data_IF_302712592721
#
_entry.id   IF_302712592721
#
_cell.length_a   1.000
_cell.length_b   1.000
_cell.length_c   1.000
_cell.angle_alpha   90.00
_cell.angle_beta   90.00
_cell.angle_gamma   90.00
#
_symmetry.space_group_name_H-M   'P 1'
#
loop_
_entity.id
_entity.type
_entity.pdbx_description
1 polymer ?
#
# COMPACT_ATOMS: atom_id res chain seq x y z
N UNK A 1 -19.74 -6.60 -19.61
CA UNK A 1 -19.33 -5.71 -18.61
C UNK A 1 -18.04 -5.55 -17.76
N UNK A 2 -17.40 -4.28 -18.42
CA UNK A 2 -16.00 -4.00 -17.82
C UNK A 2 -16.45 -3.13 -16.57
N UNK A 3 -16.02 -3.61 -15.21
CA UNK A 3 -15.86 -2.93 -14.03
C UNK A 3 -14.55 -1.94 -13.99
N UNK A 4 -14.82 -0.62 -13.99
CA UNK A 4 -13.96 0.16 -13.55
C UNK A 4 -13.71 0.70 -12.45
N UNK A 5 -12.12 0.80 -11.89
CA UNK A 5 -11.82 1.32 -10.62
C UNK A 5 -12.58 2.44 -10.29
N UNK A 6 -13.18 1.94 -8.76
CA UNK A 6 -13.83 3.62 -8.64
C UNK A 6 -12.04 3.66 -7.60
N UNK A 7 -11.86 5.34 -7.53
CA UNK A 7 -10.60 5.70 -6.64
C UNK A 7 -11.33 6.47 -5.42
N UNK A 8 -11.45 5.97 -4.17
CA UNK A 8 -11.84 6.49 -3.11
C UNK A 8 -10.89 7.30 -2.32
N UNK A 9 -11.12 8.51 -2.13
CA UNK A 9 -10.12 9.54 -1.65
C UNK A 9 -11.14 10.16 -0.37
N UNK A 10 -10.71 9.49 0.76
CA UNK A 10 -10.75 10.35 2.01
C UNK A 10 -10.29 10.94 2.35
N UNK A 11 -10.53 12.78 1.85
CA UNK A 11 -9.80 13.62 2.44
C UNK A 11 -11.72 14.44 2.73
N UNK A 12 -12.04 15.09 3.78
CA UNK A 12 -12.90 15.74 4.36
C UNK A 12 -14.24 15.61 3.71
N UNK A 13 -14.90 14.56 3.96
CA UNK A 13 -16.28 14.89 3.96
C UNK A 13 -17.26 14.94 2.61
N UNK A 14 -16.70 14.96 1.53
CA UNK A 14 -17.39 15.32 -0.02
C UNK A 14 -16.41 14.37 -1.02
N UNK A 15 -17.52 12.96 -1.37
CA UNK A 15 -16.91 12.85 -2.40
C UNK A 15 -17.11 13.62 -4.06
N UNK A 16 -16.35 13.99 -4.68
CA UNK A 16 -16.07 14.64 -6.08
C UNK A 16 -16.48 13.56 -7.14
N UNK A 17 -16.96 13.26 -7.75
CA UNK A 17 -16.59 12.60 -9.13
C UNK A 17 -15.88 13.31 -10.12
N UNK A 18 -15.02 13.33 -10.71
CA UNK A 18 -14.18 13.77 -11.68
C UNK A 18 -13.79 12.43 -12.68
N UNK A 19 -13.05 13.48 -14.14
CA UNK A 19 -13.82 12.51 -15.26
C UNK A 19 -12.94 11.29 -15.53
N UNK A 20 -13.42 10.55 -16.72
CA UNK A 20 -12.99 9.15 -17.05
C UNK A 20 -11.39 9.85 -17.73
N UNK A 21 -9.99 8.89 -16.93
CA UNK A 21 -8.80 9.27 -17.55
C UNK A 21 -8.15 8.14 -18.95
N UNK A 22 -7.36 8.21 -19.94
CA UNK A 22 -7.18 7.34 -20.86
C UNK A 22 -6.53 6.06 -20.51
N UNK A 23 -6.46 4.79 -21.51
CA UNK A 23 -6.25 3.70 -21.35
C UNK A 23 -4.31 3.96 -21.49
N UNK A 24 -3.36 4.33 -20.53
CA UNK A 24 -2.23 4.50 -20.70
C UNK A 24 -1.51 3.03 -20.57
N UNK A 25 -0.76 2.53 -21.43
CA UNK A 25 -0.06 1.26 -21.53
C UNK A 25 0.96 1.13 -19.97
N UNK A 26 1.40 -0.07 -19.30
CA UNK A 26 2.22 -0.34 -18.66
C UNK A 26 3.71 0.58 -18.56
N UNK A 27 4.14 0.38 -19.71
CA UNK A 27 5.41 1.16 -20.31
C UNK A 27 5.28 2.98 -20.07
N UNK A 28 4.30 2.91 -20.83
CA UNK A 28 4.65 4.65 -20.76
C UNK A 28 3.96 4.88 -19.10
N UNK A 29 3.28 4.55 -18.42
CA UNK A 29 3.19 4.65 -16.61
C UNK A 29 4.38 4.47 -15.95
N UNK A 30 5.33 3.51 -16.35
CA UNK A 30 6.76 3.64 -15.78
C UNK A 30 7.62 4.57 -16.27
N UNK A 31 7.88 4.60 -17.78
CA UNK A 31 8.73 6.01 -18.24
C UNK A 31 7.93 7.15 -17.40
N UNK A 32 6.47 7.48 -17.36
CA UNK A 32 6.02 8.77 -17.22
C UNK A 32 6.61 8.63 -15.48
N UNK A 33 6.54 8.31 -14.57
CA UNK A 33 6.90 8.01 -13.41
C UNK A 33 8.59 7.85 -13.17
N UNK A 34 9.14 7.16 -13.95
CA UNK A 34 10.31 7.73 -13.98
C UNK A 34 11.09 9.45 -14.45
N UNK A 35 10.37 9.50 -15.45
CA UNK A 35 10.64 11.44 -15.84
C UNK A 35 9.67 12.25 -15.30
N UNK A 36 8.74 11.66 -14.67
CA UNK A 36 8.11 12.73 -13.42
C UNK A 36 8.91 13.25 -12.07
N UNK A 37 10.09 11.49 -11.76
CA UNK A 37 10.80 11.86 -10.90
C UNK A 37 12.18 12.75 -11.03
N UNK A 38 12.46 12.82 -12.20
CA UNK A 38 14.02 13.16 -12.76
C UNK A 38 13.68 14.73 -13.02
N UNK A 39 12.09 15.13 -12.91
CA UNK A 39 12.24 16.99 -13.20
C UNK A 39 11.90 17.70 -12.20
N UNK A 40 11.55 17.10 -11.10
CA UNK A 40 10.82 17.32 -9.77
C UNK A 40 11.22 16.74 -8.63
N UNK A 41 12.63 17.30 -8.07
CA UNK A 41 13.12 16.84 -6.71
C UNK A 41 11.81 17.69 -5.83
N UNK A 42 10.18 16.99 -5.69
CA UNK A 42 9.31 17.67 -5.11
C UNK A 42 8.69 15.37 -4.60
N UNK A 43 9.34 15.56 -3.41
CA UNK A 43 8.89 14.27 -2.95
C UNK A 43 7.04 13.98 -3.23
N UNK A 44 6.90 12.75 -3.60
CA UNK A 44 5.54 12.14 -3.89
C UNK A 44 4.94 12.71 -2.18
N UNK A 45 4.41 13.66 -2.18
CA UNK A 45 3.37 13.85 -0.77
C UNK A 45 2.17 13.16 -0.63
N UNK A 46 2.05 12.35 -1.56
CA UNK A 46 1.25 10.88 -1.54
C UNK A 46 1.67 9.66 -2.11
N UNK A 47 1.70 8.50 -1.52
CA UNK A 47 2.00 7.23 -1.82
C UNK A 47 0.89 6.03 -1.97
N UNK A 48 0.67 5.47 -3.15
CA UNK A 48 -0.36 4.31 -3.32
C UNK A 48 0.08 3.39 -2.33
N UNK A 49 -0.51 2.94 -1.82
CA UNK A 49 -0.57 1.45 -0.98
C UNK A 49 -1.59 0.32 -1.34
N UNK A 50 -1.75 -0.62 -0.87
CA UNK A 50 -3.06 -1.93 -0.76
C UNK A 50 -3.59 -2.05 0.51
N UNK A 51 -4.69 -1.49 0.73
CA UNK A 51 -5.50 -1.87 1.98
C UNK A 51 -6.00 -2.91 2.19
N UNK A 52 -5.60 -4.51 3.00
CA UNK A 52 -6.60 -5.47 3.15
C UNK A 52 -7.60 -4.79 4.03
N UNK A 53 -9.08 -4.57 3.84
CA UNK A 53 -10.00 -3.73 4.21
C UNK A 53 -10.79 -4.98 5.52
N UNK A 54 -11.46 -4.67 6.72
CA UNK A 54 -12.32 -5.19 7.24
C UNK A 54 -13.40 -5.18 6.61
N UNK A 55 -13.77 -4.77 5.76
CA UNK A 55 -15.08 -4.19 5.08
C UNK A 55 -15.18 -6.13 4.03
N UNK A 56 -13.87 -6.36 3.50
CA UNK A 56 -14.05 -7.51 2.77
C UNK A 56 -13.41 -7.38 1.43
N UNK A 57 -12.76 -6.17 1.22
CA UNK A 57 -12.30 -6.06 -0.32
C UNK A 57 -10.44 -5.29 0.19
N UNK A 58 -9.86 -5.48 -1.11
CA UNK A 58 -8.83 -4.80 -1.42
C UNK A 58 -8.60 -3.66 -1.73
N UNK A 59 -8.35 -2.59 -1.42
CA UNK A 59 -8.54 -1.59 -1.90
C UNK A 59 -7.50 -0.50 -1.96
N UNK A 60 -7.30 0.32 -3.25
CA UNK A 60 -5.78 1.37 -3.28
C UNK A 60 -6.24 2.25 -2.71
N UNK A 61 -5.47 2.50 -2.16
CA UNK A 61 -5.52 3.65 -0.90
C UNK A 61 -3.91 5.06 -1.11
N UNK A 62 -4.44 6.69 -0.79
CA UNK A 62 -2.78 7.03 -1.07
C UNK A 62 -3.05 7.46 0.56
N UNK A 63 -1.44 7.61 0.83
CA UNK A 63 -1.51 7.91 2.18
C UNK A 63 -0.38 8.75 2.14
N UNK A 64 -0.26 9.67 2.87
CA UNK A 64 1.20 10.73 3.33
C UNK A 64 2.25 9.99 4.43
N UNK A 65 3.29 10.44 4.36
CA UNK A 65 4.33 10.30 5.06
C UNK A 65 4.25 10.94 6.30
N UNK A 66 4.47 10.10 7.16
CA UNK A 66 4.49 10.89 8.76
C UNK A 66 5.29 12.35 9.31
N UNK A 67 6.26 11.81 8.58
CA UNK A 67 7.44 13.62 8.73
C UNK A 67 8.22 13.74 7.28
N UNK A 68 8.11 15.37 6.71
CA UNK A 68 8.74 15.04 5.55
C UNK A 68 9.88 14.45 5.73
N UNK A 69 10.90 14.16 7.07
CA UNK A 69 12.45 13.61 6.89
C UNK A 69 12.23 11.84 6.80
N UNK A 70 11.22 11.04 7.35
CA UNK A 70 11.02 10.00 7.70
C UNK A 70 9.54 9.25 6.36
N UNK A 71 10.84 9.69 4.86
CA UNK A 71 9.43 9.04 3.86
C UNK A 71 9.39 7.95 3.46
N UNK A 72 9.36 6.83 4.22
CA UNK A 72 8.94 5.34 3.90
C UNK A 72 8.25 5.08 5.67
N UNK A 73 7.73 6.03 6.41
CA UNK A 73 6.47 5.76 7.67
C UNK A 73 5.59 6.16 7.31
N UNK A 74 4.62 5.88 6.95
CA UNK A 74 3.21 6.27 6.56
C UNK A 74 2.10 6.91 8.09
N UNK A 75 1.39 7.96 7.89
CA UNK A 75 0.91 8.58 8.48
C UNK A 75 -0.90 8.21 8.18
N UNK A 76 -1.33 7.27 9.61
CA UNK A 76 -2.78 6.10 9.23
C UNK A 76 -3.54 6.11 10.36
N UNK A 77 -4.15 7.23 11.32
CA UNK A 77 -4.75 6.98 12.35
C UNK A 77 -5.99 6.87 11.32
N UNK A 78 -6.48 7.24 10.61
CA UNK A 78 -8.22 6.93 10.02
C UNK A 78 -8.13 5.46 9.95
N UNK A 79 -7.56 5.01 9.33
CA UNK A 79 -7.50 3.03 8.75
C UNK A 79 -7.09 2.52 9.99
N UNK A 80 -6.41 3.07 11.33
CA UNK A 80 -5.85 1.89 12.33
C UNK A 80 -6.36 3.02 13.48
N UNK A 81 -7.90 3.26 13.69
CA UNK A 81 -8.40 3.53 15.23
C UNK A 81 -7.77 3.40 16.76
N UNK A 82 -7.15 2.31 16.58
CA UNK A 82 -6.42 1.45 17.83
C UNK A 82 -5.05 2.02 17.71
N UNK A 83 -4.68 2.96 16.65
CA UNK A 83 -2.87 2.53 16.49
C UNK A 83 -2.57 1.36 15.71
N UNK A 84 -1.00 1.67 14.96
CA UNK A 84 -0.71 0.52 14.20
C UNK A 84 0.60 0.41 14.57
N UNK A 85 0.98 -0.83 14.32
CA UNK A 85 2.48 -1.76 13.81
C UNK A 85 2.93 -1.57 13.00
N UNK A 86 4.09 -1.29 12.65
CA UNK A 86 4.84 -1.65 11.04
C UNK A 86 6.11 -2.48 10.97
N UNK A 87 6.63 -2.90 10.12
CA UNK A 87 7.08 -3.92 9.64
C UNK A 87 7.73 -3.88 8.57
N UNK A 88 8.89 -3.67 8.37
CA UNK A 88 10.02 -4.24 6.86
C UNK A 88 9.96 -5.50 6.92
N UNK A 89 9.69 -5.82 5.47
CA UNK A 89 9.98 -7.59 5.56
C UNK A 89 11.09 -6.89 4.04
N UNK A 90 12.33 -7.43 4.07
CA UNK A 90 13.48 -7.88 3.35
C UNK A 90 13.83 -9.10 2.77
N UNK A 91 13.47 -10.27 3.31
CA UNK A 91 13.49 -11.72 2.56
C UNK A 91 11.87 -12.32 2.63
N UNK A 92 11.57 -13.29 1.72
CA UNK A 92 10.08 -14.50 1.53
C UNK A 92 10.47 -14.34 2.87
N UNK A 93 9.10 -15.02 3.65
CA UNK A 93 9.24 -15.29 5.47
C UNK A 93 9.55 -17.04 5.30
N UNK A 94 9.22 -17.59 3.79
CA UNK A 94 9.52 -19.26 4.07
C UNK A 94 10.94 -19.55 3.13
N UNK A 95 11.70 -18.49 2.41
CA UNK A 95 12.05 -18.78 1.54
C UNK A 95 13.65 -18.16 1.81
N UNK A 96 13.98 -17.27 3.16
CA UNK A 96 14.98 -16.40 3.49
C UNK A 96 15.73 -16.42 2.21
N UNK A 97 15.03 -15.95 1.63
CA UNK A 97 15.73 -15.64 -0.29
C UNK A 97 15.60 -14.04 -0.02
N UNK A 98 16.47 -12.97 -0.27
CA UNK A 98 16.45 -11.56 -0.11
C UNK A 98 15.24 -11.19 -1.81
N UNK A 99 14.23 -9.92 -1.34
CA UNK A 99 13.59 -9.74 -2.05
C UNK A 99 13.92 -8.32 -2.89
N UNK A 100 13.84 -8.25 -4.22
CA UNK A 100 14.29 -7.03 -4.97
C UNK A 100 13.72 -6.15 -4.25
N UNK A 101 12.86 -6.04 -3.62
CA UNK A 101 12.07 -4.62 -3.28
C UNK A 101 12.04 -5.53 -1.92
N UNK A 102 12.17 -4.27 -0.58
CA UNK A 102 11.66 -4.46 0.50
C UNK A 102 10.13 -3.82 0.52
N UNK A 103 9.26 -4.48 1.76
CA UNK A 103 7.67 -4.23 1.59
C UNK A 103 8.07 -3.66 3.14
N UNK A 104 6.67 -2.99 3.53
CA UNK A 104 6.47 -2.40 4.96
C UNK A 104 5.27 -3.09 4.95
N UNK A 105 4.65 -3.49 5.84
CA UNK A 105 3.41 -3.76 6.25
C UNK A 105 3.24 -3.05 7.41
N UNK A 106 1.28 -2.81 7.71
CA UNK A 106 1.32 -2.02 8.76
C UNK A 106 -0.08 -2.67 9.03
N UNK A 107 -0.23 -3.35 10.62
CA UNK A 107 -1.17 -4.32 10.84
C UNK A 107 -1.71 -3.48 12.57
N UNK A 108 -2.82 -3.67 12.74
CA UNK A 108 -3.77 -2.97 13.42
C UNK A 108 -2.61 -3.50 14.84
N UNK A 109 -2.95 -2.58 16.06
CA UNK A 109 -2.10 -2.76 17.02
C UNK A 109 -3.93 -3.05 18.18
N UNK A 110 -3.76 -4.27 19.34
CA UNK A 110 -4.26 -4.86 19.77
C UNK A 110 -5.21 -5.69 19.16
N UNK A 111 -4.66 -6.64 18.12
CA UNK A 111 -6.20 -7.24 17.18
C UNK A 111 -7.19 -8.07 17.84
N UNK A 112 -7.25 -8.60 19.37
CA UNK A 112 -8.16 -8.74 20.06
C UNK A 112 -9.33 -7.96 19.99
N UNK A 113 -9.12 -6.41 19.99
CA UNK A 113 -10.04 -5.70 19.81
C UNK A 113 -10.87 -5.23 18.25
N UNK A 114 -10.09 -5.48 17.53
CA UNK A 114 -10.36 -5.09 16.22
C UNK A 114 -11.50 -6.30 15.24
N UNK A 115 -12.34 -5.72 14.39
CA UNK A 115 -13.04 -6.58 13.75
C UNK A 115 -11.88 -7.61 12.85
N UNK A 116 -13.08 -8.83 12.52
CA UNK A 116 -12.57 -9.54 11.60
C UNK A 116 -12.12 -9.13 9.97
N UNK A 117 -10.96 -9.39 9.57
CA UNK A 117 -10.55 -9.49 8.34
C UNK A 117 -11.11 -10.09 7.56
N UNK A 118 -12.21 -9.90 6.77
CA UNK A 118 -13.21 -10.44 6.22
C UNK A 118 -11.53 -10.64 4.63
N UNK A 119 -11.37 -9.48 4.33
CA UNK A 119 -10.49 -9.47 2.78
C UNK A 119 -9.55 -10.96 3.48
N UNK A 120 -8.97 -10.62 4.21
CA UNK A 120 -8.00 -11.57 4.92
C UNK A 120 -8.78 -12.99 4.60
N UNK A 121 -9.92 -12.90 5.30
CA UNK A 121 -10.41 -14.45 5.51
C UNK A 121 -10.66 -14.92 4.23
N UNK A 122 -11.15 -14.16 3.55
CA UNK A 122 -12.36 -14.44 2.00
C UNK A 122 -10.76 -15.26 1.02
N UNK A 123 -9.53 -14.14 0.95
CA UNK A 123 -8.50 -14.69 -0.17
C UNK A 123 -7.04 -16.14 0.79
N UNK A 124 -7.39 -15.98 1.81
CA UNK A 124 -6.58 -16.82 2.95
C UNK A 124 -6.80 -18.17 3.96
N UNK A 125 -8.23 -17.70 4.12
CA UNK A 125 -9.31 -18.79 4.66
C UNK A 125 -8.71 -18.53 6.51
N UNK A 126 -7.77 -18.13 6.39
CA UNK A 126 -7.36 -17.73 7.85
C UNK A 126 -7.99 -16.49 8.84
N UNK A 127 -7.96 -16.19 9.88
CA UNK A 127 -9.09 -15.68 11.00
C UNK A 127 -7.84 -14.52 11.32
N UNK A 128 -7.85 -13.45 10.76
CA UNK A 128 -7.31 -12.13 10.61
C UNK A 128 -8.23 -11.30 11.23
N UNK A 129 -7.52 -10.24 12.25
CA UNK A 129 -8.42 -9.18 12.84
C UNK A 129 -7.70 -7.41 12.34
N UNK A 130 -8.57 -6.52 12.13
CA UNK A 130 -8.31 -5.30 11.97
C UNK A 130 -7.35 -5.23 10.64
N UNK A 131 -7.27 -4.08 10.17
CA UNK A 131 -7.36 -3.88 8.60
C UNK A 131 -5.46 -3.71 8.74
N UNK A 132 -4.94 -4.28 7.29
CA UNK A 132 -3.37 -4.44 6.89
C UNK A 132 -3.07 -3.11 6.04
N UNK A 133 -2.04 -2.63 5.90
CA UNK A 133 -1.85 -1.91 4.79
C UNK A 133 -0.39 -2.45 4.46
N UNK A 134 -0.10 -2.51 2.76
CA UNK A 134 1.10 -2.77 2.40
C UNK A 134 2.00 -2.02 1.80
N UNK A 135 2.87 -1.22 1.91
CA UNK A 135 3.63 -0.35 1.37
C UNK A 135 4.43 -0.98 0.60
N UNK A 136 5.45 -0.82 -0.66
CA UNK A 136 6.53 -1.19 -1.34
C UNK A 136 7.91 -0.22 -1.35
N UNK A 137 8.88 -0.47 -1.00
CA UNK A 137 9.91 0.33 -1.06
C UNK A 137 10.39 0.37 -2.35
N UNK A 138 11.04 1.36 -3.20
CA UNK A 138 11.53 2.13 -4.08
C UNK A 138 13.26 2.15 -4.76
N UNK A 139 13.82 1.97 -3.14
CA UNK A 139 14.81 1.89 -2.90
C UNK A 139 15.39 0.19 -3.54
N UNK A 140 16.63 -0.16 -3.75
CA UNK A 140 17.14 -1.72 -4.44
C UNK A 140 18.36 -1.72 -3.89
N UNK A 141 19.18 -0.48 -3.32
CA UNK A 141 20.17 -0.37 -1.99
C UNK A 141 20.00 -0.09 -0.77
N UNK A 142 20.79 -0.87 -0.09
CA UNK A 142 20.95 -0.10 1.42
C UNK A 142 21.49 1.15 1.48
N UNK A 143 22.44 1.89 0.60
CA UNK A 143 23.02 3.19 0.46
C UNK A 143 21.98 4.36 0.09
N UNK A 144 20.92 3.49 -0.60
CA UNK A 144 19.93 4.95 -0.86
C UNK A 144 19.10 5.18 0.29
N UNK A 145 18.61 6.26 0.57
CA UNK A 145 17.53 6.98 1.20
C UNK A 145 16.53 5.91 0.83
N UNK A 146 15.98 5.52 1.96
CA UNK A 146 14.51 4.41 1.89
C UNK A 146 13.68 5.72 1.22
N UNK A 147 12.44 5.23 0.35
CA UNK A 147 11.47 5.81 -0.03
C UNK A 147 10.69 5.12 -0.67
N UNK A 148 9.35 5.10 -0.15
CA UNK A 148 8.03 4.40 -1.01
C UNK A 148 7.65 4.60 -2.84
N UNK A 149 7.43 3.49 -3.24
CA UNK A 149 6.74 3.27 -4.43
C UNK A 149 5.11 2.96 -4.46
N UNK A 150 4.45 3.57 -5.68
CA UNK A 150 2.84 3.42 -6.11
C UNK A 150 2.92 1.14 -6.06
N UNK A 151 1.81 1.41 -5.26
CA UNK A 151 2.08 -0.21 -5.97
C UNK A 151 0.50 -0.22 -6.77
N UNK A 152 0.66 -0.80 -8.01
CA UNK A 152 -0.14 -1.20 -8.91
C UNK A 152 -1.20 -2.67 -8.07
N UNK A 153 -2.37 -3.12 -9.02
CA UNK A 153 -3.59 -3.30 -9.05
C UNK A 153 -2.68 -5.08 -8.55
N UNK A 154 -1.86 -5.45 -9.81
CA UNK A 154 -1.35 -6.62 -9.69
C UNK A 154 -0.14 -6.97 -8.49
N UNK A 155 -0.10 -5.78 -7.81
CA UNK A 155 0.86 -5.98 -6.47
C UNK A 155 0.12 -6.49 -5.09
N UNK A 156 -1.68 -6.94 -5.31
CA UNK A 156 -2.32 -7.54 -4.24
C UNK A 156 -1.76 -9.48 -4.23
N UNK A 157 -1.68 -10.00 -5.68
CA UNK A 157 -1.15 -11.12 -5.07
C UNK A 157 -0.06 -11.78 -4.91
N UNK A 158 1.35 -10.37 -5.41
CA UNK A 158 2.12 -10.77 -3.96
C UNK A 158 2.11 -10.24 -2.68
N UNK A 159 0.78 -9.54 -2.49
CA UNK A 159 1.31 -8.56 -1.31
C UNK A 159 -0.09 -10.68 -0.25
N UNK A 160 -0.49 -11.14 -1.50
CA UNK A 160 -1.44 -12.52 -0.52
C UNK A 160 -0.48 -13.52 -0.16
N UNK A 161 0.77 -13.32 -0.85
CA UNK A 161 1.52 -14.19 -0.78
C UNK A 161 3.07 -13.81 0.59
N UNK A 162 2.66 -12.71 0.85
CA UNK A 162 3.28 -12.14 1.86
C UNK A 162 2.45 -11.85 3.23
N UNK A 163 1.16 -12.46 3.41
CA UNK A 163 0.31 -12.42 3.83
C UNK A 163 0.24 -14.08 4.48
N UNK A 164 0.38 -14.93 3.70
CA UNK A 164 0.49 -16.35 3.62
C UNK A 164 1.76 -16.97 4.54
N UNK A 165 2.14 -16.34 4.47
CA UNK A 165 3.78 -16.87 5.07
C UNK A 165 4.57 -16.36 6.36
#
# INVERSE_FOLDING_TARGET
>A
MTVYPQRWYIESGSAEIWKKEPLLHPSEIEQDSEHTLSRHASVPTTVQCLLFATCGDVIPIWAKPEQDEEVDVLHLPLLFPNGYQSYRISSFPILNSPMSHDWRIYVTQSPENAQVNVAVGQILGVIWRGNILLAKYGNTSENERDWLKNLHRGSAEFATVLLDA
#
